data_IF_626331449478
#
_entry.id   IF_626331449478
#
_cell.length_a   1.000
_cell.length_b   1.000
_cell.length_c   1.000
_cell.angle_alpha   90.00
_cell.angle_beta   90.00
_cell.angle_gamma   90.00
#
_symmetry.space_group_name_H-M   'P 1'
#
loop_
_entity.id
_entity.type
_entity.pdbx_description
1 polymer ?
#
# COMPACT_ATOMS: atom_id res chain seq x y z
N UNK A 1 -23.05 -18.79 1.95
CA UNK A 1 -21.68 -17.75 3.01
C UNK A 1 -20.57 -17.56 1.88
N UNK A 2 -20.05 -16.27 1.80
CA UNK A 2 -18.81 -16.05 0.82
C UNK A 2 -18.00 -15.67 2.18
N UNK A 3 -16.82 -16.95 1.97
CA UNK A 3 -15.81 -17.42 2.98
C UNK A 3 -14.76 -16.18 3.60
N UNK A 4 -15.08 -14.39 3.65
CA UNK A 4 -14.35 -13.63 3.85
C UNK A 4 -12.71 -14.09 4.97
N UNK A 5 -12.17 -14.61 4.17
CA UNK A 5 -10.63 -14.63 4.95
C UNK A 5 -10.39 -13.43 4.77
N UNK A 6 -10.31 -12.83 5.82
CA UNK A 6 -9.66 -11.67 6.72
C UNK A 6 -8.54 -12.03 6.47
N UNK A 7 -7.63 -11.25 5.84
CA UNK A 7 -6.03 -11.98 5.78
C UNK A 7 -5.39 -10.27 6.01
N UNK A 8 -5.10 -10.37 7.44
CA UNK A 8 -4.24 -9.74 8.07
C UNK A 8 -3.12 -9.07 7.26
N UNK A 9 -2.98 -7.60 7.93
CA UNK A 9 -1.74 -7.00 6.92
C UNK A 9 -0.53 -7.05 7.64
N UNK A 10 0.35 -7.39 7.43
CA UNK A 10 1.70 -8.10 7.56
C UNK A 10 2.40 -6.69 8.41
N UNK A 11 3.06 -6.53 9.66
CA UNK A 11 4.22 -5.75 9.76
C UNK A 11 5.43 -5.33 8.45
N UNK A 12 5.79 -6.51 7.73
CA UNK A 12 6.41 -6.10 6.89
C UNK A 12 5.65 -5.75 5.37
N UNK A 13 4.66 -6.38 5.16
CA UNK A 13 3.91 -5.57 3.80
C UNK A 13 3.24 -4.11 4.51
N UNK A 14 3.44 -4.01 5.72
CA UNK A 14 2.94 -2.28 5.85
C UNK A 14 4.12 -1.21 5.72
N UNK A 15 5.54 -2.22 5.57
CA UNK A 15 6.70 -1.25 5.61
C UNK A 15 6.89 -1.27 3.82
N UNK A 16 6.93 -2.14 3.43
CA UNK A 16 6.88 -2.24 1.68
C UNK A 16 6.00 -1.28 0.98
N UNK A 17 4.88 -1.12 1.72
CA UNK A 17 3.63 -0.32 1.49
C UNK A 17 4.40 1.05 1.14
N UNK A 18 4.82 1.64 2.96
CA UNK A 18 4.98 3.14 3.03
C UNK A 18 6.24 3.22 2.21
N UNK A 19 7.15 2.22 1.73
CA UNK A 19 8.27 2.90 0.66
C UNK A 19 7.74 2.74 -0.67
N UNK A 20 7.05 2.01 -1.08
CA UNK A 20 6.84 1.81 -2.60
C UNK A 20 5.63 2.72 -3.08
N UNK A 21 4.55 2.74 -2.53
CA UNK A 21 3.29 3.37 -2.44
C UNK A 21 3.34 4.83 -3.19
N UNK A 22 3.72 5.98 -2.85
CA UNK A 22 3.80 6.69 -3.33
C UNK A 22 4.87 7.31 -4.76
N UNK A 23 5.67 6.72 -5.23
CA UNK A 23 6.75 6.27 -5.88
C UNK A 23 6.11 4.79 -7.18
N UNK A 24 5.47 4.01 -6.78
CA UNK A 24 5.18 2.79 -7.95
C UNK A 24 3.84 3.37 -8.72
N UNK A 25 3.36 2.85 -9.49
CA UNK A 25 2.02 2.87 -10.15
C UNK A 25 1.46 1.58 -9.83
N UNK A 26 -0.56 1.83 -10.16
CA UNK A 26 -1.04 0.26 -9.57
C UNK A 26 -0.99 -0.70 -10.31
N UNK A 27 -0.03 -0.94 -11.19
CA UNK A 27 0.25 -1.98 -11.54
C UNK A 27 1.48 -2.61 -10.87
N UNK A 28 2.79 -1.38 -11.05
CA UNK A 28 4.04 -2.22 -10.28
C UNK A 28 3.25 -2.40 -8.68
N UNK A 29 2.21 -1.94 -7.97
CA UNK A 29 1.54 -2.83 -7.03
C UNK A 29 1.19 -3.38 -6.70
N UNK A 30 0.78 -4.17 -7.91
CA UNK A 30 -0.14 -5.36 -8.11
C UNK A 30 0.91 -6.47 -7.97
N UNK A 31 2.16 -6.05 -8.75
CA UNK A 31 3.19 -6.76 -8.90
C UNK A 31 3.76 -7.01 -7.63
N UNK A 32 4.15 -6.11 -6.72
CA UNK A 32 4.61 -6.30 -5.06
C UNK A 32 3.71 -6.74 -4.47
N UNK A 33 2.63 -6.80 -4.30
CA UNK A 33 1.84 -7.19 -3.63
C UNK A 33 0.24 -8.15 -4.19
N UNK A 34 0.78 -9.57 -4.89
CA UNK A 34 0.04 -10.15 -5.99
C UNK A 34 -0.99 -10.85 -5.05
N UNK A 35 -1.19 -10.89 -3.84
CA UNK A 35 -2.32 -11.10 -3.06
C UNK A 35 -2.98 -10.29 -2.35
N UNK A 36 -2.87 -9.40 -2.91
CA UNK A 36 -3.44 -7.60 -2.41
C UNK A 36 -4.51 -7.11 -3.47
N UNK A 37 -5.63 -6.37 -3.61
CA UNK A 37 -6.24 -5.75 -4.65
C UNK A 37 -5.70 -4.37 -4.45
N UNK A 38 -5.32 -3.23 -5.34
CA UNK A 38 -5.28 -2.00 -5.40
C UNK A 38 -6.36 -1.59 -3.81
N UNK A 39 -7.65 -1.96 -4.10
CA UNK A 39 -8.80 -1.32 -3.30
C UNK A 39 -8.16 -1.49 -2.24
N UNK A 40 -7.36 -2.68 -1.16
CA UNK A 40 -6.88 -3.28 -0.35
C UNK A 40 -5.96 -2.63 0.08
N UNK A 41 -5.27 -2.05 -0.94
CA UNK A 41 -4.07 -0.87 -0.34
C UNK A 41 -4.26 -0.17 -0.13
N UNK A 42 -5.22 0.65 -0.88
CA UNK A 42 -5.77 2.26 -0.39
C UNK A 42 -6.20 1.89 0.97
N UNK A 43 -6.90 0.99 1.18
CA UNK A 43 -8.06 1.40 2.57
C UNK A 43 -6.44 1.22 3.32
N UNK A 44 -5.60 0.78 3.38
CA UNK A 44 -4.72 0.45 4.38
C UNK A 44 -3.79 1.33 4.33
N UNK A 45 -3.49 2.27 2.99
CA UNK A 45 -2.33 3.65 3.24
C UNK A 45 -3.48 4.62 4.12
N UNK A 46 -4.51 4.91 3.99
CA UNK A 46 -5.44 5.60 4.75
C UNK A 46 -5.61 5.19 6.33
N UNK A 47 -5.68 4.03 6.60
CA UNK A 47 -5.39 3.43 7.66
C UNK A 47 -4.48 4.15 8.58
N UNK A 48 -3.02 3.54 7.63
CA UNK A 48 -1.67 4.06 8.23
C UNK A 48 -1.77 6.04 8.33
N UNK A 49 -1.98 6.36 7.31
CA UNK A 49 -1.71 7.94 7.98
C UNK A 49 -2.89 8.60 8.82
N UNK A 50 -4.34 7.65 8.91
CA UNK A 50 -4.52 7.94 10.28
C UNK A 50 -3.84 7.83 11.26
N UNK A 51 -2.48 7.28 11.74
CA UNK A 51 -1.51 6.88 12.51
C UNK A 51 -0.67 7.41 12.60
N UNK A 52 -0.40 8.39 11.75
CA UNK A 52 0.85 9.57 11.24
C UNK A 52 1.93 8.55 10.51
N UNK A 53 1.68 7.84 9.46
CA UNK A 53 2.65 7.19 8.96
C UNK A 53 2.59 7.82 7.43
N UNK A 54 4.23 8.45 7.52
CA UNK A 54 4.40 9.08 6.41
C UNK A 54 4.73 8.02 5.32
N UNK A 55 4.41 8.97 3.81
CA UNK A 55 4.83 8.18 2.52
C UNK A 55 5.91 8.22 1.54
N UNK A 56 6.62 8.01 1.04
CA UNK A 56 7.71 8.09 0.38
C UNK A 56 6.87 9.01 -1.19
N UNK A 57 6.77 10.41 -1.27
CA UNK A 57 6.11 11.05 -2.36
C UNK A 57 7.40 10.87 -3.55
N UNK A 58 7.06 10.90 -4.99
CA UNK A 58 8.12 11.30 -5.80
C UNK A 58 8.06 12.80 -6.10
N UNK A 59 9.27 12.73 -5.16
CA UNK A 59 9.07 14.30 -4.88
C UNK A 59 9.92 15.05 -6.98
N UNK A 60 8.70 15.28 -7.43
CA UNK A 60 8.68 16.54 -8.12
C UNK A 60 10.22 16.48 -8.25
N UNK A 61 11.52 16.07 -9.01
CA UNK A 61 12.44 17.29 -8.95
C UNK A 61 11.77 18.03 -9.77
N UNK A 62 11.71 19.31 -9.47
CA UNK A 62 11.41 20.37 -10.95
C UNK A 62 12.79 20.59 -11.85
N UNK A 63 12.81 19.94 -12.75
CA UNK A 63 13.70 20.22 -14.16
C UNK A 63 13.30 21.73 -14.43
#
# INVERSE_FOLDING_TARGET
MKTYSKKPWSHRERLLLKEVYGISTEEQLLELFPDRTYNSMRKQVAYLRKRGWVFNARSKSKK
#
